data_IF_938168560080
#
_entry.id   IF_938168560080
#
_cell.length_a   1.000
_cell.length_b   1.000
_cell.length_c   1.000
_cell.angle_alpha   90.00
_cell.angle_beta   90.00
_cell.angle_gamma   90.00
#
_symmetry.space_group_name_H-M   'P 1'
#
loop_
_entity.id
_entity.type
_entity.pdbx_description
1 polymer ?
#
# COMPACT_ATOMS: atom_id res chain seq x y z
N UNK A 1 14.85 17.25 -20.61
CA UNK A 1 13.62 17.72 -19.61
C UNK A 1 12.98 16.24 -19.08
N UNK A 2 13.19 15.76 -18.41
CA UNK A 2 12.43 14.76 -17.46
C UNK A 2 10.65 14.61 -17.86
N UNK A 3 10.05 13.89 -18.82
CA UNK A 3 8.55 14.05 -18.86
C UNK A 3 7.71 13.78 -17.57
N UNK A 4 6.97 13.92 -16.96
CA UNK A 4 6.23 13.62 -15.91
C UNK A 4 5.11 13.17 -16.78
N UNK A 5 4.52 11.73 -16.50
CA UNK A 5 3.19 10.80 -16.98
C UNK A 5 2.38 10.61 -16.02
N UNK A 6 0.80 11.20 -15.62
CA UNK A 6 -0.02 10.63 -15.00
C UNK A 6 -0.31 9.53 -15.77
N UNK A 7 -0.77 8.61 -14.38
CA UNK A 7 -1.73 7.37 -14.77
C UNK A 7 -2.04 6.86 -13.22
N UNK A 8 -3.39 6.68 -13.58
CA UNK A 8 -4.71 6.61 -12.93
C UNK A 8 -4.33 4.62 -12.52
N UNK A 9 -4.12 4.85 -11.49
CA UNK A 9 -3.31 3.71 -10.50
C UNK A 9 -4.72 2.50 -9.83
N UNK A 10 -5.94 3.31 -10.33
CA UNK A 10 -7.09 2.15 -9.90
C UNK A 10 -7.13 1.02 -10.87
N UNK A 11 -6.73 0.14 -10.43
CA UNK A 11 -7.11 -1.31 -11.10
C UNK A 11 -8.26 -1.20 -11.56
N UNK A 12 -8.68 -1.55 -12.95
CA UNK A 12 -10.03 -1.60 -13.54
C UNK A 12 -11.07 -2.25 -12.82
N UNK A 13 -11.41 -2.07 -11.38
CA UNK A 13 -12.83 -2.80 -10.92
C UNK A 13 -12.60 -2.02 -9.55
N UNK A 14 -11.37 -1.12 -9.29
CA UNK A 14 -11.60 -0.90 -7.56
C UNK A 14 -12.05 0.41 -7.54
N UNK A 15 -13.22 0.35 -7.85
CA UNK A 15 -14.48 1.64 -7.51
C UNK A 15 -15.04 1.05 -5.51
N UNK A 16 -13.67 0.68 -5.29
CA UNK A 16 -14.80 0.00 -4.17
C UNK A 16 -14.16 1.02 -2.90
N UNK A 17 -12.93 1.23 -3.17
CA UNK A 17 -11.79 2.01 -1.99
C UNK A 17 -13.05 3.15 -1.60
N UNK A 18 -13.69 2.92 -0.59
CA UNK A 18 -14.47 4.20 0.22
C UNK A 18 -13.44 4.38 1.22
N UNK A 19 -13.22 6.27 1.21
CA UNK A 19 -12.26 6.61 2.03
C UNK A 19 -11.21 6.16 2.15
N UNK A 20 -10.39 6.10 1.33
CA UNK A 20 -8.89 5.77 0.59
C UNK A 20 -8.51 7.18 1.52
N UNK A 21 -7.26 6.75 2.80
CA UNK A 21 -6.83 7.83 3.70
C UNK A 21 -5.19 8.03 3.78
N UNK A 22 -4.64 6.65 3.49
CA UNK A 22 -3.45 6.73 3.74
C UNK A 22 -2.73 6.13 2.32
N UNK A 23 -1.18 6.41 1.80
CA UNK A 23 -0.55 6.84 0.91
C UNK A 23 0.86 6.52 1.33
N UNK A 24 1.24 5.30 1.04
CA UNK A 24 3.20 5.42 1.26
C UNK A 24 3.54 4.36 0.28
N UNK A 25 4.96 4.21 -0.10
CA UNK A 25 5.56 3.99 -0.76
C UNK A 25 7.04 3.28 -0.66
N UNK A 26 7.80 2.55 -1.17
CA UNK A 26 8.63 1.38 -1.26
C UNK A 26 8.80 0.35 -2.03
N UNK A 27 10.07 -0.14 -2.17
CA UNK A 27 10.47 -0.97 -2.49
C UNK A 27 10.30 -2.98 -1.90
N UNK A 28 9.29 -3.08 -1.63
CA UNK A 28 8.89 -4.13 -1.16
C UNK A 28 9.21 -5.36 -1.80
N UNK A 29 8.91 -5.34 -3.17
CA UNK A 29 9.76 -6.11 -4.23
C UNK A 29 11.00 -6.54 -4.01
N UNK A 30 11.96 -5.61 -3.87
CA UNK A 30 13.14 -5.37 -4.34
C UNK A 30 13.67 -5.77 -5.56
N UNK A 31 12.70 -5.16 -6.63
CA UNK A 31 12.84 -4.86 -7.98
C UNK A 31 13.48 -3.43 -8.28
N UNK A 32 13.75 -2.94 -7.30
CA UNK A 32 14.23 -1.26 -7.87
C UNK A 32 13.32 0.19 -8.01
N UNK A 33 11.94 -0.79 -7.80
CA UNK A 33 11.01 0.06 -8.41
C UNK A 33 9.91 0.03 -7.02
N UNK A 34 9.50 1.07 -6.64
CA UNK A 34 8.95 1.32 -5.57
C UNK A 34 7.19 0.78 -5.68
N UNK A 35 6.76 -0.20 -4.95
CA UNK A 35 5.25 -0.65 -4.75
C UNK A 35 4.38 0.53 -3.83
N UNK A 36 3.35 0.43 -3.97
CA UNK A 36 2.91 1.43 -3.40
C UNK A 36 1.55 1.03 -2.12
N UNK A 37 1.80 1.68 -0.86
CA UNK A 37 0.62 0.68 -0.35
C UNK A 37 -0.45 1.90 0.21
N UNK A 38 -1.60 1.49 0.37
CA UNK A 38 -2.56 2.03 0.35
C UNK A 38 -3.91 1.70 1.26
N UNK A 39 -3.75 2.62 2.17
CA UNK A 39 -5.33 2.23 3.64
C UNK A 39 -6.20 3.22 3.22
N UNK A 40 -7.67 1.86 3.53
CA UNK A 40 -9.08 2.45 3.25
C UNK A 40 -9.10 2.63 4.88
N UNK A 41 -9.43 4.04 5.43
CA UNK A 41 -9.81 4.19 6.93
C UNK A 41 -11.59 3.69 6.93
N UNK A 42 -12.41 3.80 5.93
CA UNK A 42 -13.52 4.00 5.63
C UNK A 42 -14.18 2.68 4.61
N UNK A 43 -15.07 2.11 4.55
CA UNK A 43 -15.58 1.20 3.68
C UNK A 43 -15.13 -0.08 4.09
N UNK A 44 -14.84 -1.21 3.20
CA UNK A 44 -14.06 -2.39 3.59
C UNK A 44 -13.26 -2.34 5.10
N UNK A 45 -12.87 -0.85 4.87
CA UNK A 45 -11.40 -1.05 5.97
C UNK A 45 -10.35 -2.15 5.25
N UNK A 46 -9.13 -1.16 5.49
CA UNK A 46 -8.13 -2.25 5.09
C UNK A 46 -6.52 -2.03 4.92
N UNK A 47 -5.44 -2.39 4.65
CA UNK A 47 -4.47 -2.28 3.82
C UNK A 47 -3.73 -3.12 2.63
N UNK A 48 -3.86 -2.31 1.37
CA UNK A 48 -3.14 -3.27 0.35
C UNK A 48 -1.93 -2.22 -0.64
N UNK A 49 -1.60 -4.39 -0.67
CA UNK A 49 -0.16 -3.61 -1.52
C UNK A 49 -0.57 -3.59 -3.31
N UNK A 50 0.01 -2.24 -4.06
CA UNK A 50 -0.06 -2.69 -5.23
C UNK A 50 1.01 -2.26 -6.09
N UNK A 51 1.71 -3.09 -6.68
CA UNK A 51 2.69 -3.60 -7.81
C UNK A 51 2.55 -3.05 -8.80
N UNK A 52 3.59 -2.53 -9.85
CA UNK A 52 3.33 -2.33 -11.23
C UNK A 52 4.58 -3.77 -11.92
N UNK A 53 3.82 -4.28 -12.20
CA UNK A 53 3.80 -5.31 -12.89
C UNK A 53 4.79 -5.17 -14.38
N UNK A 54 3.76 -4.42 -15.43
CA UNK A 54 4.55 -3.84 -16.34
C UNK A 54 3.87 -2.49 -16.42
N UNK A 55 5.30 -1.72 -16.86
CA UNK A 55 5.11 -0.44 -17.06
C UNK A 55 4.40 0.05 -18.86
N UNK A 56 5.06 -0.82 -19.56
CA UNK A 56 3.99 -0.60 -21.09
C UNK A 56 2.86 -0.57 -20.83
N UNK A 57 2.08 -1.34 -20.57
CA UNK A 57 0.54 -1.65 -20.23
C UNK A 57 -0.12 -1.52 -19.12
N UNK A 58 0.45 -0.49 -18.48
CA UNK A 58 -0.13 -0.30 -17.14
C UNK A 58 -0.47 -1.04 -16.11
N UNK A 59 0.38 -2.32 -16.03
CA UNK A 59 -0.62 -3.32 -15.81
C UNK A 59 -0.23 -3.50 -13.86
N UNK A 60 -0.75 -3.49 -13.01
CA UNK A 60 -0.95 -3.80 -11.94
C UNK A 60 -1.61 -4.80 -10.97
N UNK A 61 -0.99 -5.14 -10.15
CA UNK A 61 -0.95 -6.18 -8.99
C UNK A 61 -2.01 -6.00 -7.77
N UNK A 62 -2.96 -6.10 -7.22
CA UNK A 62 -3.37 -5.58 -5.65
C UNK A 62 -3.23 -6.89 -4.81
N UNK A 63 -2.45 -6.67 -3.36
CA UNK A 63 -2.45 -7.93 -2.73
C UNK A 63 -3.10 -7.23 -1.11
N UNK A 64 -4.36 -7.72 -0.67
CA UNK A 64 -4.33 -7.16 0.76
C UNK A 64 -3.87 -7.61 1.49
N UNK A 65 -3.19 -6.31 2.81
CA UNK A 65 -2.26 -7.05 3.60
C UNK A 65 -3.11 -7.20 5.10
N UNK A 66 -4.35 -6.42 5.42
CA UNK A 66 -4.96 -6.80 6.14
C UNK A 66 -6.36 -6.19 5.94
N UNK A 67 -7.61 -6.84 5.33
CA UNK A 67 -7.99 -7.08 4.65
C UNK A 67 -9.70 -6.59 5.96
N UNK A 68 -9.87 -5.73 6.03
CA UNK A 68 -11.43 -5.55 7.31
C UNK A 68 -10.64 -5.23 8.52
N UNK A 69 -9.23 -5.47 8.42
CA UNK A 69 -8.58 -5.34 10.13
C UNK A 69 -8.16 -4.11 10.60
N UNK A 70 -8.15 -2.98 9.97
CA UNK A 70 -7.21 -1.76 10.09
C UNK A 70 -7.92 -0.39 9.42
N UNK A 71 -8.45 0.11 10.25
CA UNK A 71 -9.32 1.67 9.35
C UNK A 71 -8.13 2.61 9.48
N UNK A 72 -7.02 2.26 8.08
CA UNK A 72 -5.81 2.98 8.11
C UNK A 72 -5.97 4.25 8.12
N UNK A 73 -5.62 5.14 8.84
CA UNK A 73 -6.11 6.60 9.47
C UNK A 73 -4.27 6.99 8.44
N UNK A 74 -2.98 6.42 9.00
CA UNK A 74 -1.86 6.93 8.84
C UNK A 74 -0.90 5.46 8.76
N UNK A 75 -0.13 5.56 7.73
CA UNK A 75 0.73 4.13 7.95
C UNK A 75 2.16 5.00 7.12
N UNK A 76 2.94 4.15 8.02
CA UNK A 76 4.75 4.69 7.55
C UNK A 76 5.50 2.86 6.88
N UNK A 77 6.30 3.60 6.30
CA UNK A 77 7.16 2.25 5.80
C UNK A 77 8.46 2.53 6.10
N UNK A 78 9.30 1.95 6.70
CA UNK A 78 10.80 1.66 7.31
C UNK A 78 11.20 0.06 7.47
N UNK A 79 12.71 0.11 7.74
CA UNK A 79 12.97 -0.73 7.84
C UNK A 79 12.85 -1.59 9.65
N UNK A 80 11.94 -1.58 10.10
CA UNK A 80 11.91 -2.06 11.41
C UNK A 80 12.85 -3.39 12.30
N UNK A 81 12.73 -4.10 11.80
CA UNK A 81 13.28 -5.58 12.56
C UNK A 81 15.03 -5.30 11.95
N UNK A 82 15.58 -4.46 11.02
CA UNK A 82 16.86 -4.17 10.21
C UNK A 82 17.15 -5.19 9.53
N UNK A 83 16.26 -5.96 8.91
CA UNK A 83 16.73 -6.79 7.89
C UNK A 83 16.54 -6.91 6.89
N UNK A 84 17.06 -5.09 6.08
CA UNK A 84 16.56 -4.64 4.83
C UNK A 84 15.95 -4.52 4.19
N UNK A 85 14.43 -5.45 4.55
CA UNK A 85 13.28 -5.28 3.99
C UNK A 85 12.28 -4.06 4.46
N UNK A 86 11.85 -3.11 3.91
CA UNK A 86 10.84 -2.41 3.98
C UNK A 86 9.28 -2.96 5.19
N UNK A 87 9.10 -2.44 5.94
CA UNK A 87 7.73 -3.43 6.89
C UNK A 87 7.03 -2.05 6.32
N UNK A 88 5.45 -1.76 6.69
CA UNK A 88 4.61 -1.27 6.73
C UNK A 88 3.99 -1.22 8.56
N UNK A 89 3.89 -0.14 8.84
CA UNK A 89 3.29 0.27 10.26
C UNK A 89 1.92 1.24 9.97
N UNK A 90 1.01 1.23 10.73
CA UNK A 90 -0.34 1.70 10.67
C UNK A 90 -1.13 1.67 11.53
N UNK A 91 -1.79 3.29 12.02
CA UNK A 91 -2.69 3.32 12.87
C UNK A 91 -4.17 3.37 12.42
N UNK A 92 -4.74 2.96 13.37
CA UNK A 92 -6.38 2.43 12.81
C UNK A 92 -7.38 3.29 13.47
N UNK A 93 -8.40 4.16 13.34
CA UNK A 93 -9.02 5.30 13.57
C UNK A 93 -9.94 5.04 14.09
N UNK A 94 -10.75 4.17 13.16
CA UNK A 94 -12.30 3.27 14.03
C UNK A 94 -11.92 1.66 14.59
N UNK A 95 -11.01 1.57 14.47
CA UNK A 95 -10.65 0.09 14.81
C UNK A 95 -9.62 0.02 16.35
N UNK A 96 -9.14 1.43 16.46
CA UNK A 96 -8.02 1.90 17.40
C UNK A 96 -6.86 0.84 17.72
N UNK A 97 -6.36 0.17 16.45
CA UNK A 97 -5.17 -0.58 15.92
C UNK A 97 -3.54 0.29 15.93
N UNK A 98 -2.81 -0.60 16.92
CA UNK A 98 -1.70 0.07 15.85
C UNK A 98 -1.10 -1.57 15.52
N UNK A 99 -0.79 -1.62 14.23
CA UNK A 99 -0.54 -2.86 13.33
C UNK A 99 1.17 -2.49 12.99
N UNK A 100 1.89 -3.55 12.84
CA UNK A 100 2.95 -3.83 12.20
C UNK A 100 2.78 -4.97 11.19
N UNK A 101 3.14 -4.81 9.96
CA UNK A 101 2.81 -5.85 8.98
C UNK A 101 4.92 -5.94 8.55
N UNK A 102 4.83 -6.86 9.00
CA UNK A 102 6.60 -7.19 9.38
C UNK A 102 6.77 -8.13 7.47
N UNK A 103 7.69 -7.69 6.73
CA UNK A 103 8.04 -8.30 5.40
C UNK A 103 8.70 -8.96 5.30
N UNK A 104 8.85 -10.31 5.29
CA UNK A 104 9.16 -11.61 5.30
C UNK A 104 10.07 -12.73 4.35
N UNK A 105 11.31 -13.19 4.12
CA UNK A 105 11.60 -13.46 2.54
C UNK A 105 10.49 -14.12 2.03
#
# INVERSE_FOLDING_TARGET
MKSIRTRVLLAADDSTLVDGHSISVGDFSRTGRDDIIVGERGGKRGVYLYRLENDVTDSWSTTPLDPGGMAAAGCAVTDLNGDTRPDVICSGSATAHLKWYENRP
#
